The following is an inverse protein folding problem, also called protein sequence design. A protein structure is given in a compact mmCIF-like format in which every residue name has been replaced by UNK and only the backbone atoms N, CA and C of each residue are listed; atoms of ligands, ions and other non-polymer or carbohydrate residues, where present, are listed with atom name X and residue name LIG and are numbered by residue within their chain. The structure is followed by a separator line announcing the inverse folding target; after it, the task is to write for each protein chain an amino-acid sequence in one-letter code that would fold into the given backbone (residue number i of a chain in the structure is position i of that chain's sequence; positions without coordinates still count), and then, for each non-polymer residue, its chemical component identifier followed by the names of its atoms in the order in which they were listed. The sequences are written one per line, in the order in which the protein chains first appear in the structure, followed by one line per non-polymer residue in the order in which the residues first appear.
data_IF_331889036543
#
_entry.id   IF_331889036543
#
_cell.length_a   1.000
_cell.length_b   1.000
_cell.length_c   1.000
_cell.angle_alpha   90.00
_cell.angle_beta   90.00
_cell.angle_gamma   90.00
#
_symmetry.space_group_name_H-M   'P 1'
#
loop_
_entity.id
_entity.type
_entity.pdbx_description
1 polymer ?
#
# COMPACT_ATOMS: atom_id res chain seq x y z
N UNK A 1 16.41 13.49 -16.39
CA UNK A 1 14.80 13.86 -16.57
C UNK A 1 14.79 14.12 -15.53
N UNK A 2 14.51 15.51 -14.83
CA UNK A 2 14.17 16.16 -13.71
C UNK A 2 12.81 15.57 -12.85
N UNK A 3 13.29 14.76 -11.20
CA UNK A 3 12.48 14.31 -10.54
C UNK A 3 11.24 15.44 -10.17
N UNK A 4 10.00 15.76 -11.19
CA UNK A 4 9.30 16.66 -10.62
C UNK A 4 8.59 15.89 -9.55
N UNK A 5 8.17 16.69 -8.04
CA UNK A 5 7.99 15.75 -7.39
C UNK A 5 6.64 16.06 -6.80
N UNK A 6 5.81 16.33 -7.98
CA UNK A 6 4.41 15.41 -8.47
C UNK A 6 4.29 14.10 -9.36
N UNK A 7 5.15 14.05 -9.97
CA UNK A 7 5.36 12.75 -10.80
C UNK A 7 6.32 11.63 -10.19
N UNK A 8 6.34 11.56 -9.19
CA UNK A 8 7.19 10.44 -8.33
C UNK A 8 6.42 9.38 -8.24
N UNK A 9 5.26 9.77 -8.30
CA UNK A 9 4.21 8.02 -8.40
C UNK A 9 3.79 7.74 -9.33
N UNK A 10 3.43 8.90 -10.31
CA UNK A 10 2.74 8.88 -11.58
C UNK A 10 3.39 7.49 -12.58
N UNK A 11 4.62 8.10 -12.99
CA UNK A 11 5.69 6.87 -13.69
C UNK A 11 5.22 5.87 -13.29
N UNK A 12 5.52 5.24 -11.69
CA UNK A 12 5.38 3.52 -11.21
C UNK A 12 3.96 2.84 -11.40
N UNK A 13 2.77 4.37 -11.08
CA UNK A 13 1.28 3.77 -11.32
C UNK A 13 1.38 3.80 -13.00
N UNK A 14 2.01 4.55 -13.81
CA UNK A 14 1.41 4.28 -15.26
C UNK A 14 2.19 2.74 -15.78
N UNK A 15 3.68 2.70 -15.58
CA UNK A 15 4.32 1.64 -15.94
C UNK A 15 4.01 0.54 -15.32
N UNK A 16 3.28 0.09 -13.97
CA UNK A 16 2.45 -0.84 -13.35
C UNK A 16 1.15 -1.39 -14.52
N UNK A 17 0.27 0.03 -14.73
CA UNK A 17 -0.58 -0.01 -15.79
C UNK A 17 -0.58 -0.58 -16.90
N UNK A 18 0.65 0.11 -17.79
CA UNK A 18 0.96 -0.54 -19.09
C UNK A 18 1.67 -1.55 -19.35
N UNK A 19 2.19 -2.07 -18.17
CA UNK A 19 3.01 -3.86 -17.70
C UNK A 19 1.25 -4.96 -18.10
N UNK A 20 0.16 -4.44 -17.10
CA UNK A 20 -0.78 -5.04 -17.11
C UNK A 20 -2.02 -5.50 -18.10
N UNK A 21 -1.86 -4.40 -18.70
CA UNK A 21 -2.24 -4.34 -19.90
C UNK A 21 -1.76 -4.75 -21.57
N UNK A 22 -0.47 -4.89 -21.40
CA UNK A 22 0.31 -5.65 -22.39
C UNK A 22 0.18 -7.12 -22.35
N UNK A 23 0.79 -7.57 -21.00
CA UNK A 23 0.40 -8.81 -20.47
C UNK A 23 -0.92 -9.44 -20.73
N UNK A 24 -2.11 -8.68 -20.61
CA UNK A 24 -3.37 -9.17 -20.79
C UNK A 24 -3.70 -10.03 -19.23
N UNK A 25 -3.14 -10.09 -18.27
CA UNK A 25 -3.50 -10.42 -17.26
C UNK A 25 -4.55 -9.68 -16.51
N UNK A 26 -5.24 -8.37 -16.57
CA UNK A 26 -6.52 -8.07 -16.33
C UNK A 26 -7.22 -8.84 -16.92
N UNK A 27 -8.79 -9.58 -16.35
CA UNK A 27 -9.86 -10.32 -16.51
C UNK A 27 -10.55 -8.94 -17.48
N UNK A 28 -11.11 -9.06 -18.30
CA UNK A 28 -11.98 -8.13 -19.66
C UNK A 28 -13.29 -7.66 -18.45
N UNK A 29 -13.82 -8.19 -17.40
CA UNK A 29 -14.76 -7.88 -16.18
C UNK A 29 -14.17 -7.13 -15.36
N UNK A 30 -12.99 -7.30 -14.95
CA UNK A 30 -12.07 -6.23 -14.15
C UNK A 30 -11.94 -4.78 -14.92
N UNK A 31 -11.52 -4.90 -16.24
CA UNK A 31 -11.59 -4.17 -17.15
C UNK A 31 -12.61 -3.45 -17.12
N UNK A 32 -14.18 -3.78 -17.08
CA UNK A 32 -15.11 -3.59 -17.36
C UNK A 32 -15.62 -2.40 -16.16
N UNK A 33 -15.22 -2.65 -14.84
CA UNK A 33 -15.49 -2.39 -13.43
C UNK A 33 -13.97 -1.36 -13.68
N UNK A 34 -13.18 -0.81 -13.75
CA UNK A 34 -12.29 0.27 -14.13
C UNK A 34 -12.49 1.02 -14.88
N UNK A 35 -13.62 0.73 -16.18
CA UNK A 35 -13.58 1.90 -16.86
C UNK A 35 -15.54 2.81 -16.33
N UNK A 36 -15.42 2.67 -15.39
CA UNK A 36 -16.89 3.22 -14.55
C UNK A 36 -16.68 4.71 -14.02
N UNK A 37 -17.11 5.61 -14.28
CA UNK A 37 -16.65 7.13 -14.40
C UNK A 37 -17.11 7.38 -12.58
N UNK A 38 -16.43 7.84 -12.27
CA UNK A 38 -16.03 8.36 -10.46
C UNK A 38 -15.87 6.94 -9.57
N UNK A 39 -15.47 6.15 -9.99
CA UNK A 39 -14.55 5.35 -9.13
C UNK A 39 -12.98 5.34 -9.31
N UNK A 40 -12.55 4.83 -8.23
CA UNK A 40 -11.06 4.91 -8.05
C UNK A 40 -10.98 3.90 -7.52
N UNK A 41 -9.87 3.32 -8.00
CA UNK A 41 -9.20 1.75 -7.78
C UNK A 41 -8.00 1.86 -7.31
N UNK A 42 -7.45 0.85 -6.36
CA UNK A 42 -6.21 0.78 -5.78
C UNK A 42 -5.67 -0.52 -6.45
N UNK A 43 -4.48 -0.48 -7.46
CA UNK A 43 -3.53 -1.78 -7.29
C UNK A 43 -3.25 -2.21 -6.63
N UNK A 44 -3.43 -3.67 -6.05
CA UNK A 44 -2.75 -4.38 -5.29
C UNK A 44 -2.66 -5.91 -5.45
N UNK A 45 -0.58 -5.94 -5.20
CA UNK A 45 -0.71 -7.31 -5.63
C UNK A 45 -1.62 -8.62 -5.05
N UNK A 46 -2.30 -9.16 -5.11
CA UNK A 46 -2.95 -10.10 -4.42
C UNK A 46 -1.64 -10.89 -4.11
N UNK A 47 -1.17 -10.68 -2.81
CA UNK A 47 -0.55 -11.25 -2.01
C UNK A 47 -1.54 -12.54 -1.70
N UNK A 48 -0.62 -14.26 -1.65
CA UNK A 48 -1.03 -15.45 -1.51
C UNK A 48 -0.88 -15.12 0.20
N UNK A 49 -2.16 -13.88 0.96
CA UNK A 49 -2.39 -14.29 2.54
C UNK A 49 -2.95 -15.65 2.36
N UNK A 50 -1.89 -16.39 2.77
CA UNK A 50 -2.54 -17.49 3.01
C UNK A 50 -3.44 -18.12 3.91
N UNK A 51 -4.70 -18.46 3.15
CA UNK A 51 -5.83 -18.99 4.08
C UNK A 51 -5.65 -20.19 4.20
N UNK A 52 -4.59 -19.90 5.62
CA UNK A 52 -4.81 -21.07 7.04
C UNK A 52 -6.29 -21.27 7.05
N UNK A 53 -6.75 -22.56 5.68
CA UNK A 53 -7.88 -23.18 6.35
C UNK A 53 -7.91 -24.05 4.98
N UNK A 54 -7.05 -24.61 4.87
CA UNK A 54 -7.65 -26.42 3.71
C UNK A 54 -6.42 -26.77 4.08
N UNK A 55 -6.03 -27.57 5.21
CA UNK A 55 -5.02 -28.94 5.46
C UNK A 55 -5.91 -30.02 4.53
N UNK A 56 -5.26 -30.08 3.19
CA UNK A 56 -5.17 -31.94 2.67
C UNK A 56 -4.58 -32.68 3.39
N UNK A 57 -5.58 -33.30 4.20
CA UNK A 57 -4.97 -34.77 4.86
C UNK A 57 -4.25 -35.43 4.15
N UNK A 58 -3.02 -35.37 4.04
CA UNK A 58 -2.46 -36.58 3.39
C UNK A 58 -2.92 -37.73 3.23
N UNK A 59 -2.63 -38.50 2.04
CA UNK A 59 -2.62 -39.55 1.86
C UNK A 59 -1.76 -40.10 0.45
N UNK A 60 -0.56 -40.63 0.52
CA UNK A 60 -0.09 -41.53 -0.54
C UNK A 60 1.18 -40.95 -1.59
N UNK A 61 2.21 -41.10 -0.83
CA UNK A 61 3.35 -41.55 -1.89
C UNK A 61 3.11 -41.34 -3.64
N UNK A 62 3.87 -40.12 -3.79
CA UNK A 62 4.67 -40.22 -5.37
C UNK A 62 6.05 -39.19 -5.28
N UNK A 63 7.24 -39.56 -6.25
CA UNK A 63 8.28 -38.88 -6.48
C UNK A 63 8.42 -37.31 -7.22
N UNK A 64 9.70 -37.06 -7.01
CA UNK A 64 10.20 -35.87 -6.95
C UNK A 64 10.69 -36.14 -8.94
N UNK A 65 9.76 -35.15 -9.46
CA UNK A 65 9.56 -34.69 -10.88
C UNK A 65 10.58 -33.44 -10.76
N UNK A 66 11.68 -32.96 -11.58
CA UNK A 66 12.09 -31.47 -11.84
C UNK A 66 11.06 -30.72 -11.90
N UNK A 67 10.40 -29.76 -10.90
CA UNK A 67 9.79 -28.74 -11.18
C UNK A 67 10.04 -27.84 -11.70
N UNK A 68 9.97 -26.92 -13.03
CA UNK A 68 10.73 -26.17 -13.32
C UNK A 68 10.16 -25.22 -12.72
N UNK A 69 10.73 -24.09 -11.65
CA UNK A 69 10.33 -22.91 -9.93
C UNK A 69 9.07 -22.09 -11.01
N UNK A 70 7.92 -22.20 -11.81
CA UNK A 70 7.63 -20.97 -12.32
C UNK A 70 7.16 -19.94 -11.38
N UNK A 71 7.68 -19.43 -10.71
CA UNK A 71 7.45 -18.27 -9.86
C UNK A 71 5.36 -17.97 -10.07
N UNK A 72 4.53 -18.25 -8.72
CA UNK A 72 3.16 -18.13 -8.91
C UNK A 72 3.16 -16.79 -9.54
N UNK A 73 2.74 -16.51 -10.88
CA UNK A 73 1.88 -15.32 -11.43
C UNK A 73 1.48 -15.15 -10.30
N UNK A 74 1.12 -13.82 -9.71
CA UNK A 74 0.33 -13.02 -8.61
C UNK A 74 -0.54 -12.76 -9.70
N UNK A 75 -2.01 -12.96 -9.40
CA UNK A 75 -2.78 -12.37 -10.01
C UNK A 75 -3.12 -10.68 -9.51
N UNK A 76 -3.20 -9.72 -10.04
CA UNK A 76 -3.33 -8.38 -9.96
C UNK A 76 -5.16 -8.29 -9.34
N UNK A 77 -4.87 -7.76 -8.12
CA UNK A 77 -6.42 -6.97 -7.34
C UNK A 77 -6.91 -5.42 -7.30
N UNK A 78 -7.85 -5.14 -7.99
CA UNK A 78 -8.04 -3.79 -7.96
C UNK A 78 -9.33 -3.53 -6.81
N UNK A 79 -8.87 -2.79 -6.03
CA UNK A 79 -9.92 -2.67 -4.48
C UNK A 79 -10.30 -1.60 -5.13
N UNK A 80 -11.97 -1.03 -5.04
CA UNK A 80 -12.49 -0.17 -5.04
C UNK A 80 -12.10 0.91 -3.98
N UNK A 81 -11.88 2.20 -3.86
CA UNK A 81 -11.30 3.03 -3.08
C UNK A 81 -12.42 4.33 -3.32
N UNK A 82 -12.18 5.15 -1.99
CA UNK A 82 -13.17 6.48 -1.78
C UNK A 82 -11.68 7.11 -1.20
N UNK A 83 -11.48 8.22 -1.70
CA UNK A 83 -10.94 9.61 -1.20
C UNK A 83 -11.53 9.57 -0.16
N UNK A 84 -10.51 9.99 1.02
CA UNK A 84 -10.56 10.67 2.76
C UNK A 84 -10.42 12.04 2.90
N UNK A 85 -11.43 13.03 3.17
CA UNK A 85 -12.07 14.14 3.20
C UNK A 85 -10.83 15.01 3.93
N UNK A 86 -10.50 14.15 5.20
CA UNK A 86 -9.02 14.44 5.96
C UNK A 86 -8.42 13.67 6.34
N UNK A 87 -7.23 13.26 6.60
CA UNK A 87 -6.08 12.50 7.17
C UNK A 87 -5.32 13.60 8.34
N UNK A 88 -5.48 13.25 9.66
CA UNK A 88 -4.47 13.55 10.64
C UNK A 88 -5.36 15.16 10.84
N UNK A 89 -6.33 15.04 10.56
CA UNK A 89 -6.87 16.88 10.99
C UNK A 89 -6.57 17.75 9.86
N UNK A 90 -5.84 17.22 8.77
CA UNK A 90 -5.08 18.26 7.76
C UNK A 90 -5.49 17.57 6.51
N UNK A 91 -5.21 18.88 5.74
CA UNK A 91 -5.24 18.43 4.02
C UNK A 91 -3.80 18.17 3.44
N UNK A 92 -2.62 18.11 4.14
CA UNK A 92 -1.94 17.55 2.91
C UNK A 92 -1.48 16.41 3.36
N UNK A 93 -1.86 15.85 4.23
CA UNK A 93 -1.74 14.20 3.51
C UNK A 93 -3.02 13.54 3.37
N UNK A 94 -2.81 13.22 1.91
CA UNK A 94 -4.09 12.74 1.37
C UNK A 94 -4.15 11.40 1.59
N UNK A 95 -4.99 9.97 1.64
CA UNK A 95 -5.34 9.23 1.39
C UNK A 95 -6.75 8.86 0.55
N UNK A 96 -6.97 7.54 0.20
CA UNK A 96 -7.82 6.73 -0.08
C UNK A 96 -8.07 5.46 0.37
N UNK A 97 -9.40 5.33 1.05
CA UNK A 97 -9.84 3.76 1.33
C UNK A 97 -10.45 2.90 0.82
N UNK A 98 -10.57 1.37 1.09
CA UNK A 98 -11.45 0.59 0.25
C UNK A 98 -11.41 -0.63 1.02
N UNK A 99 -12.60 -1.61 1.26
CA UNK A 99 -12.84 -2.73 1.50
C UNK A 99 -11.69 -4.18 1.05
N UNK A 100 -10.88 -4.84 1.89
CA UNK A 100 -10.54 -5.73 0.88
C UNK A 100 -10.62 -7.36 1.76
N UNK A 101 -12.36 -7.81 1.60
CA UNK A 101 -12.73 -8.65 2.51
C UNK A 101 -12.60 -7.90 4.17
N UNK A 102 -12.74 -8.95 4.96
CA UNK A 102 -12.51 -8.31 6.51
C UNK A 102 -11.34 -7.22 7.09
N UNK A 103 -10.22 -6.86 5.80
CA UNK A 103 -9.31 -5.82 5.94
C UNK A 103 -9.66 -4.60 5.28
N UNK A 104 -9.44 -3.45 5.59
CA UNK A 104 -9.03 -2.37 5.09
C UNK A 104 -7.87 -2.05 4.27
N UNK A 105 -7.64 -1.98 2.81
CA UNK A 105 -7.06 -0.88 2.40
C UNK A 105 -6.70 0.53 2.26
N UNK A 106 -5.56 1.36 2.83
CA UNK A 106 -5.81 2.30 2.33
C UNK A 106 -4.25 2.72 1.72
N UNK A 107 -4.33 4.26 0.31
CA UNK A 107 -3.32 4.90 0.31
C UNK A 107 -3.22 6.25 0.35
N UNK A 108 -2.19 6.14 0.74
CA UNK A 108 -1.86 7.71 1.27
C UNK A 108 -0.36 8.56 0.77
N UNK A 109 -0.25 9.69 0.69
CA UNK A 109 0.90 10.27 0.82
C UNK A 109 0.62 11.70 0.73
N UNK A 110 1.98 12.45 1.26
CA UNK A 110 2.24 14.10 0.77
C UNK A 110 1.73 15.09 -0.11
N UNK A 111 0.99 15.74 -0.25
CA UNK A 111 0.49 16.23 -1.33
C UNK A 111 2.05 17.20 -1.88
N UNK A 112 2.22 18.04 -1.05
CA UNK A 112 3.24 18.84 -1.40
C UNK A 112 4.69 18.33 -1.48
N UNK A 113 4.72 16.75 -1.07
CA UNK A 113 6.03 15.96 -1.19
C UNK A 113 6.88 16.22 0.47
N UNK A 114 6.56 16.65 0.80
CA UNK A 114 7.26 16.90 2.49
C UNK A 114 7.43 15.78 3.02
N UNK A 115 8.50 15.26 3.91
CA UNK A 115 8.99 14.21 4.80
C UNK A 115 8.08 14.70 6.02
N UNK A 116 7.59 13.12 6.59
CA UNK A 116 7.06 13.02 8.05
C UNK A 116 7.05 11.87 8.65
N UNK A 117 6.03 11.49 9.93
CA UNK A 117 5.20 10.37 10.08
C UNK A 117 4.76 11.05 10.43
N UNK A 118 3.21 10.00 10.14
CA UNK A 118 1.98 9.48 10.53
C UNK A 118 1.85 8.60 11.56
N UNK A 119 1.32 9.09 13.03
CA UNK A 119 1.44 8.39 14.19
C UNK A 119 -0.51 8.03 13.72
N UNK A 120 -0.82 6.68 13.32
CA UNK A 120 -2.15 5.84 14.18
C UNK A 120 -2.13 4.99 15.03
N UNK A 121 -3.51 5.20 16.00
CA UNK A 121 -3.11 4.62 16.96
C UNK A 121 -4.24 2.88 16.55
N UNK A 122 -3.25 2.17 16.19
CA UNK A 122 -3.30 0.72 15.48
C UNK A 122 -2.16 -0.02 15.59
N UNK A 123 -2.22 -1.41 15.45
CA UNK A 123 -1.34 -1.90 15.77
C UNK A 123 -0.81 -2.94 15.27
N UNK A 124 -1.89 -3.28 14.34
CA UNK A 124 -1.95 -4.27 13.07
C UNK A 124 -2.28 -3.55 11.84
N UNK A 125 -1.06 -2.67 11.68
CA UNK A 125 -0.97 -2.10 10.11
C UNK A 125 0.12 -2.67 9.80
N UNK A 126 0.25 -3.08 8.48
CA UNK A 126 1.64 -3.22 7.60
C UNK A 126 1.58 -1.63 6.73
N UNK A 127 2.59 -1.60 6.29
CA UNK A 127 2.88 -0.33 5.07
C UNK A 127 4.11 -0.93 4.38
N UNK A 128 3.33 -0.58 2.86
CA UNK A 128 4.43 -0.98 1.65
C UNK A 128 4.19 -0.10 0.76
N UNK A 129 5.30 0.31 0.01
CA UNK A 129 5.34 0.72 -1.68
C UNK A 129 4.60 0.37 -2.40
N UNK A 130 4.17 0.84 -4.04
CA UNK A 130 3.52 0.19 -5.36
C UNK A 130 4.40 -1.21 -5.76
N UNK A 131 5.85 -1.05 -5.33
CA UNK A 131 6.81 -1.82 -5.32
C UNK A 131 6.93 -2.71 -5.18
N UNK A 132 5.75 -3.10 -3.76
CA UNK A 132 6.11 -4.19 -2.54
C UNK A 132 7.28 -3.98 -1.28
N UNK A 133 8.01 -2.55 -1.52
CA UNK A 133 8.93 -2.88 -0.41
C UNK A 133 8.30 -2.34 0.74
N UNK A 134 8.40 -2.82 1.92
CA UNK A 134 8.10 -2.69 3.31
C UNK A 134 8.47 -1.57 3.39
N UNK A 135 7.83 -0.73 4.12
CA UNK A 135 7.68 0.49 4.45
C UNK A 135 8.27 0.11 5.92
N UNK A 136 9.24 0.36 6.46
CA UNK A 136 9.83 0.06 8.14
C UNK A 136 8.81 1.57 8.94
N UNK A 137 7.97 0.33 9.47
CA UNK A 137 6.83 1.42 10.89
C UNK A 137 7.69 0.96 12.45
N UNK A 138 7.54 2.23 13.09
CA UNK A 138 8.02 2.11 14.17
C UNK A 138 6.28 1.58 15.26
N UNK A 139 6.09 -0.03 15.32
CA UNK A 139 5.43 -0.60 16.68
C UNK A 139 5.55 -0.22 17.74
N UNK A 140 4.28 0.84 18.34
CA UNK A 140 4.47 0.85 19.41
C UNK A 140 2.71 0.21 20.54
N UNK A 141 2.92 -0.29 22.03
CA UNK A 141 2.12 -1.04 21.99
C UNK A 141 0.44 -0.43 21.80
N UNK A 142 0.50 1.06 21.79
CA UNK A 142 -0.91 1.54 21.45
C UNK A 142 -1.29 2.77 20.05
N UNK A 143 -0.06 2.47 18.99
CA UNK A 143 0.57 2.83 17.93
C UNK A 143 1.67 2.31 16.65
N UNK A 144 1.28 2.64 15.77
CA UNK A 144 2.15 2.68 14.69
C UNK A 144 2.51 4.24 14.21
N UNK A 145 3.86 4.39 14.02
CA UNK A 145 4.56 5.63 13.68
C UNK A 145 4.62 5.06 12.05
N UNK A 146 4.17 5.65 11.31
CA UNK A 146 4.01 5.41 9.58
C UNK A 146 4.95 6.78 8.87
N UNK A 147 6.49 6.13 8.51
CA UNK A 147 7.24 7.41 7.36
C UNK A 147 5.71 7.39 6.32
N UNK A 148 5.71 8.92 5.70
CA UNK A 148 4.98 9.44 4.76
C UNK A 148 5.94 9.96 3.90
N UNK A 149 5.87 10.49 2.71
CA UNK A 149 6.46 10.90 2.13
C UNK A 149 5.78 11.53 0.57
N UNK A 150 6.27 12.21 -0.64
CA UNK A 150 5.43 12.19 -1.91
C UNK A 150 5.35 10.76 -2.88
N UNK A 151 5.77 9.81 -2.18
CA UNK A 151 5.51 8.22 -2.59
C UNK A 151 4.23 7.76 -1.97
N UNK A 152 3.75 7.54 -2.70
CA UNK A 152 2.06 6.23 -2.09
C UNK A 152 2.61 5.19 -1.29
N UNK A 153 1.98 5.40 -0.15
CA UNK A 153 2.38 4.18 0.64
C UNK A 153 1.08 3.62 1.02
N UNK A 154 1.01 2.41 0.87
CA UNK A 154 -0.36 1.25 0.92
C UNK A 154 -0.33 1.19 2.18
N UNK A 155 -1.20 1.45 3.07
CA UNK A 155 -1.82 0.70 4.31
C UNK A 155 -2.65 -0.53 4.34
N UNK A 156 -2.35 -1.70 4.75
CA UNK A 156 -2.96 -2.54 5.48
C UNK A 156 -3.42 -2.75 6.92
N UNK A 157 -4.96 -2.60 6.98
CA UNK A 157 -5.71 -2.79 8.44
C UNK A 157 -6.22 -4.10 8.35
N UNK A 158 -5.29 -4.53 9.50
CA UNK A 158 -5.76 -6.30 9.52
C UNK A 158 -7.35 -5.88 10.26
N UNK A 159 -8.43 -7.11 9.80
CA UNK A 159 -9.25 -7.22 11.05
C UNK A 159 -9.92 -5.61 10.82
N UNK A 160 -9.79 -4.51 10.26
CA UNK A 160 -10.28 -3.79 10.65
C UNK A 160 -11.53 -3.05 9.71
N UNK A 161 -13.12 -3.02 9.84
CA UNK A 161 -13.70 -2.38 8.75
C UNK A 161 -13.20 -1.05 8.14
N UNK A 162 -13.77 -0.70 7.24
CA UNK A 162 -13.21 0.56 6.63
C UNK A 162 -13.45 1.82 7.17
N UNK A 163 -14.85 1.60 8.03
CA UNK A 163 -15.48 3.06 8.68
C UNK A 163 -14.17 3.37 9.95
N UNK A 164 -14.11 2.14 10.65
CA UNK A 164 -12.90 2.11 11.59
C UNK A 164 -11.88 2.71 11.59
N UNK A 165 -11.12 2.14 10.20
CA UNK A 165 -9.87 2.83 9.74
C UNK A 165 -9.90 4.16 8.77
N UNK A 166 -11.04 4.77 8.40
CA UNK A 166 -11.52 6.00 8.25
C UNK A 166 -11.06 6.76 9.49
N UNK A 167 -12.32 6.17 10.37
CA UNK A 167 -12.03 7.19 11.70
C UNK A 167 -10.18 7.00 12.03
N UNK A 168 -9.50 6.13 11.81
CA UNK A 168 -8.37 6.05 12.87
C UNK A 168 -7.33 6.69 11.73
N UNK A 169 -7.26 7.12 10.79
CA UNK A 169 -7.06 8.31 9.52
C UNK A 169 -7.28 9.44 9.67
N UNK A 170 -8.70 9.51 10.16
CA UNK A 170 -8.57 10.95 10.22
C UNK A 170 -8.15 11.42 11.89
N UNK A 171 -8.06 11.02 13.27
CA UNK A 171 -7.57 10.99 14.41
C UNK A 171 -6.66 10.88 14.15
N UNK A 172 -5.98 10.31 13.49
CA UNK A 172 -3.81 10.37 13.49
C UNK A 172 -3.57 12.09 13.61
N UNK A 173 -2.14 11.78 14.04
CA UNK A 173 -0.93 12.82 13.88
C UNK A 173 0.09 12.92 12.63
N UNK A 174 0.34 13.94 12.42
CA UNK A 174 1.44 14.11 11.35
C UNK A 174 2.43 14.92 12.10
N UNK A 175 3.99 14.18 12.16
CA UNK A 175 4.87 15.23 12.35
C UNK A 175 5.67 15.19 11.12
N UNK A 176 5.74 16.92 10.60
CA UNK A 176 6.58 17.32 9.89
C UNK A 176 8.01 16.62 10.23
N UNK A 177 9.09 16.13 9.18
CA UNK A 177 10.89 15.82 9.42
C UNK A 177 11.13 16.79 9.21
N UNK A 178 11.51 17.71 10.32
CA UNK A 178 12.66 19.01 9.95
C UNK A 178 13.87 18.50 9.03
N UNK A 179 14.01 19.41 8.45
CA UNK A 179 15.02 18.86 7.62
C UNK A 179 16.68 18.97 7.90
N UNK A 180 16.69 19.65 8.86
CA UNK A 180 17.87 20.21 9.31
C UNK A 180 18.72 19.00 9.84
N UNK A 181 18.16 17.92 10.53
CA UNK A 181 18.92 16.59 11.13
C UNK A 181 19.76 15.99 10.49
N UNK A 182 19.64 16.43 9.16
CA UNK A 182 20.23 15.28 7.83
C UNK A 182 21.89 15.64 7.53
N UNK A 183 21.97 17.06 7.78
CA UNK A 183 23.73 17.84 7.12
C UNK A 183 24.28 17.48 8.18
N UNK A 184 23.96 16.86 9.50
CA UNK A 184 25.16 16.62 10.60
C UNK A 184 25.39 15.11 10.13
N UNK A 185 24.97 14.52 9.50
CA UNK A 185 25.44 13.07 9.54
C UNK A 185 26.61 12.57 8.58
N UNK A 186 26.58 13.11 7.53
CA UNK A 186 27.16 13.50 6.34
C UNK A 186 28.93 13.94 6.22
N UNK A 187 28.76 14.86 7.88
CA UNK A 187 30.17 15.55 7.95
C UNK A 187 31.45 14.64 8.78
N UNK A 188 31.29 13.15 8.81
CA UNK A 188 32.12 12.75 9.86
C UNK A 188 31.94 10.96 9.16
N UNK A 189 32.51 10.64 8.40
CA UNK A 189 33.69 10.14 7.26
C UNK A 189 34.42 10.71 7.07
N UNK A 190 35.71 10.33 7.49
CA UNK A 190 37.07 10.61 6.89
C UNK A 190 37.88 10.21 6.06
#
# INVERSE_FOLDING_TARGET
MESHPLLGGLLEIVSAYEHLRRSGQVPETVRQTLRQPGKDFVLVAADVFGGSSQTPKARGHRQPEAAATSSPRMTPEFVPVEPLPAVAGAREVRAMAGARGPDTIAVLWHFLGKRGVLEVRHTRLRAERLDRSAVACEVHPDRTLVPVDHRRTTLWFRDTPPAEARRLLAEARWYAQSSEGKAAASASQP
#
